data_IF_496954905231
#
_entry.id   IF_496954905231
#
_cell.length_a   1.000
_cell.length_b   1.000
_cell.length_c   1.000
_cell.angle_alpha   90.00
_cell.angle_beta   90.00
_cell.angle_gamma   90.00
#
_symmetry.space_group_name_H-M   'P 1'
#
loop_
_entity.id
_entity.type
_entity.pdbx_description
1 polymer ?
#
# COMPACT_ATOMS: atom_id res chain seq x y z
N UNK A 1 25.63 -22.28 -2.67
CA UNK A 1 24.72 -23.28 -3.70
C UNK A 1 23.27 -23.94 -3.47
N UNK A 2 22.25 -23.44 -3.25
CA UNK A 2 21.00 -24.04 -2.85
C UNK A 2 20.76 -25.05 -4.24
N UNK A 3 20.75 -25.98 -4.54
CA UNK A 3 20.40 -26.80 -4.47
C UNK A 3 18.94 -27.36 -4.19
N UNK A 4 17.83 -27.42 -4.45
CA UNK A 4 16.75 -27.61 -4.03
C UNK A 4 16.70 -28.94 -4.09
N UNK A 5 16.68 -29.81 -3.13
CA UNK A 5 16.42 -31.41 -3.45
C UNK A 5 15.08 -31.83 -3.56
N UNK A 6 14.84 -31.92 -4.53
CA UNK A 6 13.22 -32.44 -4.65
C UNK A 6 12.70 -33.82 -4.10
N UNK A 7 13.43 -34.72 -3.77
CA UNK A 7 13.60 -35.68 -3.01
C UNK A 7 13.52 -35.87 -1.65
N UNK A 8 12.83 -34.66 -0.90
CA UNK A 8 12.71 -35.25 0.63
C UNK A 8 11.43 -34.38 1.05
N UNK A 9 10.49 -34.39 0.20
CA UNK A 9 9.40 -34.67 0.48
C UNK A 9 8.45 -35.66 -0.25
N UNK A 10 8.34 -36.92 0.65
CA UNK A 10 7.80 -37.92 0.65
C UNK A 10 7.01 -37.63 -0.11
N UNK A 11 6.79 -38.60 -0.78
CA UNK A 11 5.02 -38.72 -1.43
C UNK A 11 4.21 -38.87 -0.71
N UNK A 12 3.89 -37.98 -0.39
CA UNK A 12 2.09 -37.62 0.27
C UNK A 12 1.78 -37.83 -1.01
N UNK A 13 0.57 -39.11 -0.83
CA UNK A 13 -0.41 -39.52 -1.81
C UNK A 13 -0.70 -38.09 -2.47
N UNK A 14 -0.91 -37.92 -4.02
CA UNK A 14 -1.60 -37.17 -4.64
C UNK A 14 -2.77 -36.68 -4.34
N UNK A 15 -3.82 -36.02 -3.94
CA UNK A 15 -4.82 -36.24 -3.39
C UNK A 15 -5.71 -35.86 -4.93
N UNK A 16 -6.07 -36.61 -5.18
CA UNK A 16 -6.81 -36.85 -6.63
C UNK A 16 -8.41 -36.04 -6.70
N UNK A 17 -7.80 -34.74 -7.43
CA UNK A 17 -8.76 -33.65 -7.36
C UNK A 17 -9.94 -34.34 -8.24
N UNK A 18 -10.65 -34.21 -7.23
CA UNK A 18 -12.71 -34.60 -7.54
C UNK A 18 -13.04 -33.50 -8.36
N UNK A 19 -13.60 -33.92 -9.99
CA UNK A 19 -13.89 -32.96 -10.39
C UNK A 19 -15.11 -32.34 -10.12
N UNK A 20 -15.89 -32.67 -9.18
CA UNK A 20 -17.07 -32.53 -8.72
C UNK A 20 -17.70 -32.01 -7.33
N UNK A 21 -16.20 -31.44 -6.96
CA UNK A 21 -16.77 -30.66 -5.40
C UNK A 21 -17.05 -29.13 -5.69
N UNK A 22 -18.47 -28.85 -5.52
CA UNK A 22 -18.26 -27.39 -5.57
C UNK A 22 -17.80 -26.27 -4.70
N UNK A 23 -16.52 -26.44 -5.23
CA UNK A 23 -15.62 -25.13 -4.41
C UNK A 23 -16.37 -24.20 -4.25
N UNK A 24 -15.99 -23.27 -3.39
CA UNK A 24 -16.40 -21.89 -3.28
C UNK A 24 -15.84 -21.30 -3.28
N UNK A 25 -15.81 -20.93 -4.83
CA UNK A 25 -14.89 -19.83 -5.92
C UNK A 25 -15.16 -18.39 -5.08
N UNK A 26 -13.53 -17.99 -4.42
CA UNK A 26 -13.36 -16.76 -3.87
C UNK A 26 -13.34 -15.99 -5.19
N UNK A 27 -13.71 -14.88 -5.02
CA UNK A 27 -13.77 -13.78 -6.26
C UNK A 27 -12.30 -12.92 -5.49
N UNK A 28 -11.95 -12.63 -6.81
CA UNK A 28 -10.56 -11.33 -6.75
C UNK A 28 -11.52 -9.70 -7.02
N UNK A 29 -10.61 -9.14 -6.47
CA UNK A 29 -11.35 -7.63 -6.37
C UNK A 29 -11.82 -7.75 -8.24
N UNK A 30 -11.29 -7.90 -9.21
CA UNK A 30 -11.48 -7.70 -10.73
C UNK A 30 -12.75 -8.89 -11.05
N UNK A 31 -13.15 -9.58 -10.31
CA UNK A 31 -13.86 -10.73 -10.47
C UNK A 31 -15.24 -10.16 -9.96
N UNK A 32 -15.13 -9.77 -8.58
CA UNK A 32 -16.06 -9.16 -8.20
C UNK A 32 -16.77 -7.94 -8.81
N UNK A 33 -16.24 -7.37 -9.58
CA UNK A 33 -16.69 -6.13 -10.06
C UNK A 33 -17.60 -7.13 -11.13
N UNK A 34 -17.35 -7.69 -11.51
CA UNK A 34 -18.63 -8.31 -12.96
C UNK A 34 -19.94 -8.84 -11.65
N UNK A 35 -19.68 -9.26 -10.85
CA UNK A 35 -21.10 -9.86 -10.21
C UNK A 35 -21.62 -8.69 -9.18
N UNK A 36 -20.66 -7.24 -8.59
CA UNK A 36 -21.13 -6.54 -7.75
C UNK A 36 -22.13 -5.50 -8.39
N UNK A 37 -22.31 -5.41 -9.42
CA UNK A 37 -23.85 -4.95 -10.14
C UNK A 37 -23.58 -3.52 -10.38
N UNK A 38 -23.92 -2.18 -10.82
CA UNK A 38 -23.76 -1.36 -11.10
C UNK A 38 -23.28 -0.37 -10.34
N UNK A 39 -22.29 0.37 -9.94
CA UNK A 39 -22.14 1.34 -8.95
C UNK A 39 -20.38 0.94 -7.98
N UNK A 40 -20.30 -0.26 -7.89
CA UNK A 40 -19.26 -0.69 -7.47
C UNK A 40 -17.99 -0.17 -8.04
N UNK A 41 -17.18 0.63 -6.97
CA UNK A 41 -15.27 1.14 -7.46
C UNK A 41 -14.54 0.48 -6.38
N UNK A 42 -13.63 0.22 -7.43
CA UNK A 42 -12.50 -0.37 -7.45
C UNK A 42 -11.70 0.52 -5.73
N UNK A 43 -11.27 -0.24 -4.68
CA UNK A 43 -10.63 0.60 -3.94
C UNK A 43 -9.61 1.40 -4.41
N UNK A 44 -8.71 0.92 -5.38
CA UNK A 44 -7.61 1.57 -5.96
C UNK A 44 -8.00 2.72 -6.69
N UNK A 45 -9.26 2.74 -7.29
CA UNK A 45 -9.94 4.00 -8.02
C UNK A 45 -10.39 5.60 -7.32
N UNK A 46 -10.18 5.37 -5.77
CA UNK A 46 -10.68 5.89 -4.62
C UNK A 46 -9.57 6.57 -4.56
N UNK A 47 -9.38 8.30 -4.62
CA UNK A 47 -8.08 8.59 -4.67
C UNK A 47 -7.25 8.59 -3.35
N UNK A 48 -8.34 8.80 -2.20
CA UNK A 48 -7.81 9.11 -0.94
C UNK A 48 -6.98 7.43 -0.21
N UNK A 49 -7.76 6.70 -0.55
CA UNK A 49 -7.32 5.21 -0.69
C UNK A 49 -6.36 5.00 -1.01
N UNK A 50 -6.23 5.04 -2.62
CA UNK A 50 -4.49 5.03 -3.25
C UNK A 50 -4.01 5.79 -2.60
N UNK A 51 -3.68 6.91 -2.28
CA UNK A 51 -2.29 7.24 -2.26
C UNK A 51 -2.09 6.52 -0.24
N UNK A 52 -2.80 6.46 0.35
CA UNK A 52 -2.33 5.45 1.46
C UNK A 52 -1.79 4.45 1.24
N UNK A 53 -2.27 3.66 -0.10
CA UNK A 53 -1.76 2.32 -0.31
C UNK A 53 -0.58 2.46 -1.12
N UNK A 54 -0.63 3.43 -2.06
CA UNK A 54 1.23 3.74 -2.60
C UNK A 54 2.12 4.06 -1.54
N UNK A 55 1.58 5.03 -0.88
CA UNK A 55 2.51 5.35 0.37
C UNK A 55 3.17 3.95 0.81
N UNK A 56 2.76 2.91 1.47
CA UNK A 56 2.68 1.73 2.31
C UNK A 56 3.65 0.92 1.01
N UNK A 57 3.50 0.81 -0.24
CA UNK A 57 3.75 0.06 -1.15
C UNK A 57 5.12 0.52 -1.40
N UNK A 58 5.34 2.00 -1.45
CA UNK A 58 6.13 2.66 -2.02
C UNK A 58 7.40 2.53 -0.58
N UNK A 59 6.97 2.85 0.51
CA UNK A 59 7.67 2.54 1.43
C UNK A 59 8.87 0.76 1.85
N UNK A 60 7.34 -0.01 1.57
CA UNK A 60 7.97 -1.36 1.77
C UNK A 60 9.16 -1.22 0.45
N UNK A 61 8.58 -1.41 -0.93
CA UNK A 61 9.79 -1.28 -1.59
C UNK A 61 10.69 -0.59 -1.80
N UNK A 62 10.92 0.36 -0.85
CA UNK A 62 12.36 1.28 -1.14
C UNK A 62 12.92 0.50 0.12
N UNK A 63 12.84 -0.31 0.92
CA UNK A 63 13.93 -1.18 1.27
C UNK A 63 14.76 -2.42 0.83
N UNK A 64 15.73 -2.63 1.27
CA UNK A 64 16.61 -3.62 0.45
C UNK A 64 16.49 -4.80 1.33
N UNK A 65 16.88 -5.96 0.31
CA UNK A 65 16.11 -7.39 1.07
C UNK A 65 17.82 -7.94 0.73
N UNK A 66 18.36 -8.19 1.93
CA UNK A 66 19.20 -8.74 2.53
C UNK A 66 19.16 -10.17 2.50
N UNK A 67 19.93 -11.53 1.72
CA UNK A 67 20.34 -12.57 2.29
C UNK A 67 21.56 -13.17 3.39
N UNK A 68 20.79 -13.51 4.84
CA UNK A 68 21.23 -13.52 5.46
C UNK A 68 21.95 -15.07 6.38
N UNK A 69 22.99 -15.50 6.61
CA UNK A 69 23.16 -16.60 7.12
C UNK A 69 23.05 -16.27 8.92
N UNK A 70 22.65 -17.15 9.50
CA UNK A 70 22.50 -17.62 10.82
C UNK A 70 24.08 -17.85 11.32
N UNK A 71 24.89 -17.38 12.21
CA UNK A 71 25.80 -18.07 12.42
C UNK A 71 26.01 -18.14 14.48
N UNK A 72 26.86 -18.35 14.71
CA UNK A 72 26.79 -18.65 16.76
C UNK A 72 27.11 -17.13 17.03
N UNK A 73 27.78 -16.37 15.89
CA UNK A 73 28.68 -15.15 16.36
C UNK A 73 27.53 -14.25 15.98
N UNK A 74 26.37 -14.37 15.68
CA UNK A 74 25.57 -13.34 14.57
C UNK A 74 25.20 -13.66 13.46
N UNK A 75 24.46 -12.81 12.40
CA UNK A 75 23.89 -12.81 11.68
C UNK A 75 24.58 -12.38 10.19
N UNK A 76 25.46 -13.24 9.69
CA UNK A 76 26.29 -12.72 8.62
C UNK A 76 25.66 -12.47 7.02
N UNK A 77 25.94 -11.41 6.03
CA UNK A 77 25.40 -11.52 4.93
C UNK A 77 25.92 -12.12 4.20
N UNK A 78 25.14 -12.84 3.38
CA UNK A 78 25.57 -13.86 1.94
C UNK A 78 25.22 -13.07 1.05
N UNK A 79 26.55 -12.97 0.30
CA UNK A 79 26.58 -12.25 -0.92
C UNK A 79 27.16 -13.32 -2.59
N UNK A 80 25.46 -13.55 -3.32
CA UNK A 80 26.04 -14.59 -4.18
C UNK A 80 24.50 -14.33 -5.05
N UNK A 81 24.46 -15.35 -6.29
CA UNK A 81 23.77 -15.05 -7.28
C UNK A 81 22.23 -14.99 -6.98
N UNK A 82 21.71 -15.72 -5.81
CA UNK A 82 20.65 -15.68 -5.68
C UNK A 82 20.12 -14.05 -4.76
N UNK A 83 21.22 -13.87 -3.79
CA UNK A 83 20.92 -12.69 -3.01
C UNK A 83 20.97 -11.17 -4.38
N UNK A 84 21.71 -11.14 -5.00
CA UNK A 84 21.62 -10.52 -6.37
C UNK A 84 20.49 -10.46 -6.99
N UNK A 85 19.99 -11.35 -7.62
CA UNK A 85 18.60 -11.92 -8.03
C UNK A 85 17.32 -11.33 -7.25
N UNK A 86 17.45 -11.90 -5.77
CA UNK A 86 16.04 -11.31 -5.03
C UNK A 86 16.64 -9.67 -5.18
N UNK A 87 17.63 -8.60 -4.69
CA UNK A 87 18.11 -7.73 -3.94
C UNK A 87 17.45 -6.38 -5.41
N UNK A 88 17.77 -7.30 -7.00
CA UNK A 88 18.65 -6.29 -7.58
C UNK A 88 16.99 -6.34 -8.63
N UNK A 89 17.43 -7.81 -9.23
CA UNK A 89 16.44 -8.03 -10.68
C UNK A 89 15.75 -9.39 -10.26
N UNK A 90 14.85 -9.00 -9.43
CA UNK A 90 14.31 -10.70 -9.24
C UNK A 90 12.45 -11.17 -10.22
N UNK A 91 12.18 -10.44 -11.06
CA UNK A 91 12.25 -10.71 -12.23
C UNK A 91 12.51 -10.19 -13.19
N UNK A 92 12.12 -10.91 -14.66
CA UNK A 92 12.82 -10.50 -16.24
C UNK A 92 11.93 -9.55 -16.49
N UNK A 93 10.84 -8.56 -15.42
CA UNK A 93 10.61 -7.17 -16.22
C UNK A 93 10.23 -6.15 -15.00
N UNK A 94 10.69 -6.55 -14.13
CA UNK A 94 10.48 -5.57 -12.89
C UNK A 94 12.20 -5.86 -12.15
N UNK A 95 12.10 -4.71 -11.68
CA UNK A 95 13.53 -4.46 -10.82
C UNK A 95 13.10 -4.84 -9.52
N UNK A 96 13.60 -4.88 -7.89
CA UNK A 96 13.36 -5.19 -6.02
C UNK A 96 11.83 -3.97 -6.08
N UNK A 97 12.64 -2.80 -6.71
CA UNK A 97 11.29 -1.77 -5.89
C UNK A 97 10.23 -2.12 -6.77
N UNK A 98 9.88 -2.21 -8.01
CA UNK A 98 9.09 -2.07 -8.69
C UNK A 98 8.03 -3.84 -8.16
N UNK A 99 9.14 -4.82 -8.16
CA UNK A 99 8.17 -6.15 -7.77
C UNK A 99 7.58 -5.81 -6.79
N UNK A 100 8.51 -5.78 -5.51
CA UNK A 100 7.78 -5.53 -4.30
C UNK A 100 6.80 -4.64 -3.85
N UNK A 101 6.75 -3.19 -4.61
CA UNK A 101 5.84 -2.88 -4.86
C UNK A 101 4.62 -3.26 -5.48
N UNK A 102 4.55 -4.02 -6.87
CA UNK A 102 3.62 -4.49 -7.26
C UNK A 102 3.05 -5.61 -6.36
N UNK A 103 3.88 -6.48 -4.97
CA UNK A 103 3.41 -7.59 -4.32
C UNK A 103 2.29 -6.71 -3.70
N UNK A 104 3.07 -5.82 -2.62
CA UNK A 104 2.37 -5.20 -1.79
C UNK A 104 0.81 -4.65 -2.10
N UNK A 105 0.98 -3.44 -3.15
CA UNK A 105 -0.26 -2.98 -3.73
C UNK A 105 -1.50 -3.94 -4.02
N UNK A 106 -0.82 -4.89 -4.78
CA UNK A 106 -1.53 -6.33 -5.45
C UNK A 106 -2.49 -6.93 -4.00
N UNK A 107 -1.74 -7.63 -2.97
CA UNK A 107 -1.77 -7.57 -1.88
C UNK A 107 -2.89 -7.06 -0.89
N UNK A 108 -2.60 -5.55 -1.11
CA UNK A 108 -3.46 -4.55 0.23
C UNK A 108 -5.00 -4.19 -1.41
N UNK A 109 -4.56 -4.28 -2.33
CA UNK A 109 -6.05 -3.91 -3.42
C UNK A 109 -6.78 -4.81 -4.08
N UNK A 110 -6.07 -5.13 -4.86
CA UNK A 110 -6.73 -5.89 -6.04
C UNK A 110 -6.97 -7.01 -5.69
N UNK A 111 -6.04 -8.23 -4.93
CA UNK A 111 -5.99 -9.52 -4.61
C UNK A 111 -6.66 -9.82 -3.46
N UNK A 112 -7.66 -8.73 -2.80
CA UNK A 112 -8.06 -9.30 -1.44
C UNK A 112 -7.37 -9.93 -0.21
N UNK A 113 -6.30 -8.84 0.13
CA UNK A 113 -5.21 -10.03 0.70
C UNK A 113 -4.60 -10.73 0.32
N UNK A 114 -4.48 -10.99 -0.78
CA UNK A 114 -3.56 -12.10 -1.37
C UNK A 114 -2.98 -11.38 -2.42
N UNK A 115 -1.32 -11.93 -3.05
CA UNK A 115 -0.71 -12.06 -3.86
C UNK A 115 0.08 -12.92 -4.12
N UNK A 116 -0.05 -13.47 -5.41
CA UNK A 116 0.85 -14.74 -6.09
C UNK A 116 2.08 -14.52 -7.00
N UNK A 117 3.14 -15.11 -6.44
CA UNK A 117 3.89 -15.26 -7.67
C UNK A 117 4.90 -16.58 -7.74
N UNK A 118 5.02 -16.63 -9.23
CA UNK A 118 5.07 -18.32 -8.94
C UNK A 118 6.82 -18.43 -10.18
N UNK A 119 7.65 -19.17 -8.69
CA UNK A 119 9.01 -18.99 -8.87
C UNK A 119 9.27 -19.72 -9.78
N UNK A 120 9.88 -19.60 -11.21
CA UNK A 120 10.76 -21.06 -12.09
C UNK A 120 12.32 -20.90 -12.39
N UNK A 121 12.40 -22.20 -12.04
CA UNK A 121 13.98 -22.66 -12.21
C UNK A 121 14.04 -22.95 -13.44
N UNK A 122 15.61 -22.65 -13.45
CA UNK A 122 16.20 -23.53 -14.75
C UNK A 122 16.60 -25.07 -14.28
N UNK A 123 16.99 -25.96 -15.38
CA UNK A 123 16.79 -27.22 -15.34
C UNK A 123 18.03 -27.31 -14.10
N UNK A 124 19.32 -26.88 -14.00
CA UNK A 124 20.24 -26.87 -12.96
C UNK A 124 19.85 -26.24 -11.24
N UNK A 125 18.37 -25.63 -11.10
CA UNK A 125 17.78 -25.22 -9.84
C UNK A 125 17.80 -24.55 -9.54
N UNK A 126 18.47 -23.01 -10.45
CA UNK A 126 18.80 -21.86 -10.00
C UNK A 126 17.41 -20.93 -10.30
N UNK A 127 17.35 -19.91 -9.55
CA UNK A 127 15.97 -19.31 -9.75
C UNK A 127 16.08 -18.38 -10.76
N UNK A 128 15.13 -18.53 -12.24
CA UNK A 128 15.55 -17.85 -13.30
C UNK A 128 14.31 -16.41 -13.76
N UNK A 129 13.22 -16.56 -12.68
CA UNK A 129 12.15 -15.64 -12.52
C UNK A 129 11.72 -15.78 -11.38
N UNK A 130 10.68 -14.60 -11.21
CA UNK A 130 9.87 -14.44 -10.46
C UNK A 130 8.56 -13.54 -10.76
N UNK A 131 7.78 -14.72 -11.42
CA UNK A 131 6.46 -14.23 -12.00
C UNK A 131 5.40 -14.23 -11.22
N UNK A 132 5.26 -12.84 -11.54
CA UNK A 132 4.01 -12.19 -10.98
C UNK A 132 2.94 -12.92 -11.66
N UNK A 133 1.41 -13.14 -10.48
CA UNK A 133 -0.07 -13.34 -11.02
C UNK A 133 -0.54 -12.59 -11.41
N UNK A 134 -1.51 -11.84 -12.61
CA UNK A 134 -2.62 -11.05 -11.98
C UNK A 134 -3.25 -11.43 -11.06
N UNK A 135 -3.96 -10.83 -11.09
CA UNK A 135 -5.11 -10.98 -9.45
C UNK A 135 -6.50 -11.44 -10.33
N UNK A 136 -6.46 -10.83 -11.57
CA UNK A 136 -8.13 -10.85 -12.50
C UNK A 136 -7.89 -12.02 -13.24
N UNK A 137 -6.40 -12.62 -13.58
CA UNK A 137 -6.41 -14.22 -14.35
C UNK A 137 -6.16 -15.60 -13.01
N UNK A 138 -6.79 -15.06 -11.53
CA UNK A 138 -5.44 -15.93 -10.33
C UNK A 138 -7.18 -15.78 -9.78
N UNK A 139 -7.51 -17.38 -10.06
CA UNK A 139 -8.53 -17.79 -8.91
C UNK A 139 -7.85 -18.87 -7.41
N UNK A 140 -8.17 -18.50 -6.38
CA UNK A 140 -8.30 -19.52 -5.42
C UNK A 140 -9.38 -19.95 -4.82
N UNK A 141 -9.15 -21.43 -5.03
CA UNK A 141 -10.17 -22.45 -4.92
C UNK A 141 -10.04 -23.50 -3.42
N UNK A 142 -10.99 -23.67 -2.87
CA UNK A 142 -10.89 -24.62 -1.65
C UNK A 142 -11.00 -26.13 -2.19
N UNK A 143 -9.75 -27.01 -1.55
CA UNK A 143 -10.04 -28.17 -2.21
C UNK A 143 -9.90 -28.92 -0.42
N UNK A 144 -10.86 -29.09 -0.04
CA UNK A 144 -10.75 -29.59 1.24
C UNK A 144 -10.21 -28.75 2.53
N UNK A 145 -9.22 -29.33 3.29
CA UNK A 145 -8.73 -28.58 4.62
C UNK A 145 -7.39 -27.97 3.50
N UNK A 146 -7.44 -27.54 2.67
CA UNK A 146 -6.72 -26.93 1.70
C UNK A 146 -7.23 -26.24 0.79
N UNK A 147 -5.80 -25.50 0.05
CA UNK A 147 -6.27 -24.91 -1.28
C UNK A 147 -5.42 -24.93 -2.61
N UNK A 148 -6.56 -24.36 -3.42
CA UNK A 148 -5.01 -24.71 -4.73
C UNK A 148 -5.40 -22.89 -5.39
N UNK A 149 -4.30 -22.68 -5.84
CA UNK A 149 -4.57 -21.20 -7.23
C UNK A 149 -4.25 -22.23 -8.75
N UNK A 150 -5.38 -21.38 -9.10
CA UNK A 150 -6.25 -21.59 -10.22
C UNK A 150 -5.64 -20.13 -11.33
N UNK A 151 -4.30 -20.57 -12.19
CA UNK A 151 -4.06 -19.45 -13.09
C UNK A 151 -4.30 -19.89 -14.65
N UNK A 152 -5.06 -19.46 -14.96
CA UNK A 152 -5.57 -19.23 -16.20
C UNK A 152 -6.09 -21.18 -16.32
N UNK A 153 -5.23 -22.03 -17.06
CA UNK A 153 -5.62 -23.35 -17.56
C UNK A 153 -5.01 -23.95 -16.69
N UNK A 154 -4.02 -23.96 -15.41
CA UNK A 154 -3.73 -24.45 -14.75
C UNK A 154 -3.54 -24.39 -13.44
N UNK A 155 -3.45 -25.52 -12.33
CA UNK A 155 -3.97 -25.63 -11.27
C UNK A 155 -2.67 -25.70 -10.64
N UNK A 156 -2.30 -24.74 -9.61
CA UNK A 156 -0.88 -24.74 -8.65
C UNK A 156 -1.33 -25.10 -7.07
N UNK A 157 -0.66 -26.07 -6.67
CA UNK A 157 -1.02 -26.09 -5.39
C UNK A 157 0.28 -24.72 -4.61
N UNK A 158 -0.11 -24.75 -3.29
CA UNK A 158 0.48 -23.82 -2.25
C UNK A 158 1.96 -23.76 -2.02
N UNK A 159 2.44 -25.04 -2.15
CA UNK A 159 4.24 -25.25 -2.50
C UNK A 159 4.70 -24.88 -3.68
N UNK A 160 3.85 -24.95 -4.53
CA UNK A 160 4.64 -24.45 -5.91
C UNK A 160 4.83 -22.69 -6.04
N UNK A 161 4.08 -21.83 -5.36
CA UNK A 161 4.03 -20.36 -5.43
C UNK A 161 3.98 -19.95 -4.60
N UNK A 162 4.87 -18.99 -4.22
CA UNK A 162 4.66 -18.07 -3.28
C UNK A 162 2.97 -16.96 -3.44
N UNK A 163 2.55 -17.40 -2.17
CA UNK A 163 1.85 -16.41 -1.58
C UNK A 163 1.64 -15.68 -0.40
N UNK A 164 1.92 -14.53 -0.65
CA UNK A 164 1.61 -13.40 0.21
C UNK A 164 0.54 -12.88 0.67
N UNK A 165 -0.11 -13.58 2.45
CA UNK A 165 -1.25 -13.10 2.57
C UNK A 165 -1.16 -11.91 3.61
N UNK A 166 -2.00 -10.98 3.35
CA UNK A 166 -2.42 -10.13 4.58
C UNK A 166 -3.38 -10.73 5.34
N UNK A 167 -2.70 -10.27 6.52
CA UNK A 167 -3.77 -10.94 7.72
C UNK A 167 -4.64 -11.93 7.73
N UNK A 168 -4.31 -13.02 7.96
CA UNK A 168 -4.79 -14.38 7.75
C UNK A 168 -6.57 -14.51 8.41
N UNK A 169 -7.39 -14.98 7.50
CA UNK A 169 -8.37 -15.02 8.00
C UNK A 169 -8.71 -15.80 8.54
N UNK A 170 -10.11 -15.81 9.93
CA UNK A 170 -9.77 -16.53 11.19
C UNK A 170 -10.33 -17.70 10.61
N UNK A 171 -11.56 -18.57 10.06
CA UNK A 171 -12.09 -19.11 9.75
C UNK A 171 -11.45 -20.29 8.48
N UNK A 172 -10.73 -19.25 8.00
CA UNK A 172 -9.58 -19.63 6.54
C UNK A 172 -8.15 -19.29 6.61
N UNK A 173 -7.62 -19.80 7.62
CA UNK A 173 -6.04 -19.29 7.66
C UNK A 173 -5.14 -18.71 6.53
N UNK A 174 -5.21 -19.53 5.47
CA UNK A 174 -4.52 -19.47 4.59
C UNK A 174 -4.86 -18.46 3.66
N UNK A 175 -5.83 -17.92 4.01
CA UNK A 175 -6.79 -16.84 3.26
C UNK A 175 -6.39 -15.61 3.62
N UNK A 176 -5.62 -14.25 2.78
CA UNK A 176 -5.52 -12.86 3.35
C UNK A 176 -6.79 -12.35 3.76
N UNK A 177 -6.95 -11.51 4.24
CA UNK A 177 -7.75 -10.36 4.42
C UNK A 177 -7.71 -9.26 3.84
N UNK A 178 -8.11 -8.62 2.81
CA UNK A 178 -7.87 -7.57 2.02
C UNK A 178 -8.65 -6.48 3.21
N UNK A 179 -8.56 -5.51 2.87
CA UNK A 179 -8.95 -3.68 2.78
C UNK A 179 -10.53 -3.50 2.58
N UNK A 180 -11.26 -4.49 1.89
CA UNK A 180 -12.20 -3.79 0.82
C UNK A 180 -13.53 -3.96 2.01
N UNK A 181 -13.81 -5.04 2.68
CA UNK A 181 -15.19 -5.18 3.75
C UNK A 181 -14.86 -3.90 4.96
N UNK A 182 -13.34 -3.81 5.16
CA UNK A 182 -13.28 -2.47 6.27
C UNK A 182 -13.50 -1.20 5.49
N UNK A 183 -13.46 -1.12 4.51
CA UNK A 183 -13.40 0.58 3.56
C UNK A 183 -14.71 0.61 2.87
N UNK A 184 -15.33 -0.60 2.15
CA UNK A 184 -16.88 -0.67 1.58
C UNK A 184 -17.56 0.21 1.79
N UNK A 185 -18.00 0.81 3.47
CA UNK A 185 -19.19 1.76 4.17
C UNK A 185 -18.45 3.23 3.69
N UNK A 186 -17.44 3.16 3.90
CA UNK A 186 -16.65 5.15 4.08
C UNK A 186 -16.44 5.63 2.68
N UNK A 187 -16.19 4.32 2.17
CA UNK A 187 -15.75 4.56 0.61
C UNK A 187 -17.31 4.94 -0.28
N UNK A 188 -18.41 4.28 0.15
CA UNK A 188 -19.79 4.76 -0.45
C UNK A 188 -19.79 5.93 -0.20
N UNK A 189 -19.74 6.81 1.39
CA UNK A 189 -19.82 8.06 2.20
C UNK A 189 -19.50 8.92 1.39
N UNK A 190 -17.98 8.59 1.27
CA UNK A 190 -16.98 9.80 0.30
C UNK A 190 -17.76 9.99 -1.07
N UNK A 191 -17.58 8.72 -1.88
CA UNK A 191 -18.89 8.95 -2.78
C UNK A 191 -19.69 9.94 -3.03
N UNK A 192 -20.40 9.35 -2.23
CA UNK A 192 -22.03 10.33 -1.94
C UNK A 192 -21.69 11.74 -1.72
N UNK A 193 -20.89 11.94 -0.67
CA UNK A 193 -20.15 13.44 -0.34
C UNK A 193 -19.64 14.13 -2.01
N UNK A 194 -18.87 13.45 -2.49
CA UNK A 194 -17.86 13.70 -3.67
C UNK A 194 -19.50 14.34 -4.72
N UNK A 195 -20.18 13.02 -5.10
CA UNK A 195 -21.62 13.25 -6.04
C UNK A 195 -22.23 14.80 -5.37
N UNK A 196 -22.86 14.73 -4.51
CA UNK A 196 -23.39 16.07 -3.34
C UNK A 196 -22.66 17.18 -3.80
N UNK A 197 -21.36 17.09 -3.78
CA UNK A 197 -20.20 18.69 -3.96
C UNK A 197 -20.32 18.88 -5.41
N UNK A 198 -20.22 17.78 -6.42
CA UNK A 198 -20.07 17.77 -7.87
C UNK A 198 -21.82 18.39 -8.33
N UNK A 199 -22.76 17.94 -8.17
CA UNK A 199 -23.97 18.22 -8.10
C UNK A 199 -24.60 19.63 -7.61
N UNK A 200 -24.12 20.33 -6.38
CA UNK A 200 -23.56 21.57 -6.06
C UNK A 200 -23.41 22.64 -6.77
N UNK A 201 -21.88 22.19 -7.66
CA UNK A 201 -21.47 22.77 -8.20
C UNK A 201 -21.78 22.69 -9.86
N UNK A 202 -22.46 22.05 -10.61
CA UNK A 202 -23.22 21.85 -11.57
C UNK A 202 -24.22 22.64 -11.20
N UNK A 203 -25.11 22.66 -10.48
CA UNK A 203 -26.57 23.44 -10.50
C UNK A 203 -26.68 23.85 -8.96
N UNK A 204 -25.94 25.18 -9.28
CA UNK A 204 -26.20 25.79 -7.84
C UNK A 204 -27.62 26.15 -7.57
N UNK A 205 -27.75 26.22 -5.85
CA UNK A 205 -29.31 26.47 -6.07
C UNK A 205 -29.72 28.15 -5.95
N UNK A 206 -30.67 27.88 -6.53
CA UNK A 206 -31.43 29.67 -6.92
C UNK A 206 -31.14 30.32 -5.89
N UNK A 207 -30.60 31.43 -6.32
CA UNK A 207 -30.44 32.11 -5.02
C UNK A 207 -31.59 33.39 -4.83
N UNK A 208 -32.65 33.17 -6.00
CA UNK A 208 -33.71 34.06 -5.47
C UNK A 208 -34.98 33.26 -6.17
N UNK A 209 -36.34 33.84 -5.52
CA UNK A 209 -37.27 32.95 -5.59
C UNK A 209 -38.20 34.33 -6.15
N UNK A 210 -38.51 34.22 -6.94
CA UNK A 210 -39.57 34.79 -7.55
C UNK A 210 -41.04 34.40 -7.56
N UNK A 211 -41.49 34.91 -6.47
CA UNK A 211 -42.75 35.30 -6.25
C UNK A 211 -43.96 36.03 -7.49
N UNK A 212 -44.24 35.60 -8.42
CA UNK A 212 -45.10 35.94 -9.39
C UNK A 212 -46.38 36.01 -9.25
N UNK A 213 -48.05 36.62 -8.86
CA UNK A 213 -48.85 36.32 -9.19
C UNK A 213 -49.45 35.64 -10.15
N UNK A 214 -50.13 34.74 -9.34
CA UNK A 214 -50.64 33.53 -10.22
C UNK A 214 -52.21 34.05 -10.96
N UNK A 215 -52.36 35.14 -10.91
CA UNK A 215 -53.80 35.46 -12.22
C UNK A 215 -53.44 35.43 -12.77
N UNK A 216 -51.95 35.81 -13.30
CA UNK A 216 -51.67 36.20 -14.89
C UNK A 216 -51.62 35.04 -16.20
N UNK A 217 -52.43 35.18 -17.01
CA UNK A 217 -52.75 33.95 -17.76
C UNK A 217 -51.53 33.34 -18.61
N UNK A 218 -50.60 34.48 -18.54
CA UNK A 218 -49.19 33.75 -19.13
C UNK A 218 -48.04 32.84 -17.97
N UNK A 219 -48.50 32.53 -16.81
CA UNK A 219 -48.20 31.83 -16.39
C UNK A 219 -48.45 30.16 -16.02
N UNK A 220 -49.51 30.59 -16.26
CA UNK A 220 -50.77 28.60 -16.70
C UNK A 220 -50.37 28.42 -17.28
N UNK A 221 -49.41 28.54 -18.68
CA UNK A 221 -48.60 27.91 -19.73
C UNK A 221 -47.91 27.58 -19.77
N UNK A 222 -47.22 26.45 -19.90
CA UNK A 222 -45.67 25.98 -20.08
C UNK A 222 -44.97 26.96 -20.59
N UNK A 223 -45.82 27.40 -21.97
CA UNK A 223 -45.03 28.51 -22.93
C UNK A 223 -44.93 29.59 -22.04
N UNK A 224 -45.66 30.63 -21.52
CA UNK A 224 -45.91 31.98 -20.90
C UNK A 224 -44.79 31.69 -19.74
N UNK A 225 -44.39 30.35 -19.39
CA UNK A 225 -43.73 30.15 -17.89
C UNK A 225 -42.30 30.02 -18.84
N UNK A 226 -41.96 29.68 -20.02
CA UNK A 226 -40.65 29.70 -20.59
C UNK A 226 -40.55 31.50 -21.05
N UNK A 227 -41.29 31.80 -21.62
CA UNK A 227 -41.03 33.44 -21.92
C UNK A 227 -40.58 34.03 -20.61
N UNK A 228 -41.53 34.23 -20.05
CA UNK A 228 -40.86 34.87 -18.12
C UNK A 228 -40.02 34.79 -18.02
N UNK A 229 -39.26 33.02 -18.14
CA UNK A 229 -38.34 32.61 -17.66
C UNK A 229 -36.74 33.24 -18.92
N UNK A 230 -36.68 33.45 -19.66
CA UNK A 230 -36.09 33.80 -20.73
C UNK A 230 -36.39 35.57 -20.66
N UNK A 231 -37.14 35.98 -20.42
CA UNK A 231 -37.03 37.57 -20.04
C UNK A 231 -36.68 37.83 -18.99
N UNK A 232 -36.55 37.50 -17.84
CA UNK A 232 -36.72 38.13 -16.56
C UNK A 232 -35.30 37.52 -16.30
N UNK A 233 -35.21 35.83 -16.44
CA UNK A 233 -34.06 35.47 -15.73
C UNK A 233 -32.97 35.52 -16.34
N UNK A 234 -32.87 34.76 -17.72
CA UNK A 234 -31.62 34.80 -18.79
C UNK A 234 -31.14 35.64 -18.59
N UNK A 235 -31.69 36.75 -18.41
CA UNK A 235 -31.14 38.24 -18.50
C UNK A 235 -29.48 38.32 -17.66
N UNK A 236 -29.76 37.34 -16.51
CA UNK A 236 -28.64 37.78 -15.42
C UNK A 236 -27.34 36.98 -15.85
N UNK A 237 -27.66 36.55 -16.98
CA UNK A 237 -25.78 36.10 -17.19
C UNK A 237 -24.89 37.19 -17.37
N UNK A 238 -25.00 37.86 -17.88
CA UNK A 238 -24.34 39.30 -18.29
C UNK A 238 -23.78 40.16 -16.88
N UNK A 239 -24.75 39.81 -15.79
CA UNK A 239 -24.14 40.49 -14.67
C UNK A 239 -24.65 42.08 -14.39
N UNK A 240 -25.81 42.19 -15.72
CA UNK A 240 -26.45 43.49 -15.50
C UNK A 240 -27.39 43.56 -14.17
N UNK A 241 -27.82 44.60 -13.43
CA UNK A 241 -28.74 45.04 -12.48
C UNK A 241 -30.19 44.48 -13.39
N UNK A 242 -31.10 43.87 -12.53
CA UNK A 242 -32.34 43.60 -13.03
C UNK A 242 -33.18 44.30 -12.36
N UNK A 243 -33.87 44.76 -13.65
CA UNK A 243 -34.95 45.79 -13.70
C UNK A 243 -36.39 44.85 -13.12
N UNK A 244 -37.13 45.40 -12.26
CA UNK A 244 -38.47 44.45 -12.38
C UNK A 244 -39.71 45.25 -11.78
N UNK A 245 -41.08 45.21 -12.69
CA UNK A 245 -41.76 45.65 -12.47
C UNK A 245 -42.71 45.50 -10.67
N UNK A 246 -42.96 46.73 -10.23
CA UNK A 246 -42.38 46.48 -8.82
C UNK A 246 -44.38 46.44 -8.36
N UNK A 247 -45.02 45.88 -9.31
CA UNK A 247 -46.58 45.33 -9.19
C UNK A 247 -46.74 44.22 -9.51
N UNK A 248 -45.72 43.32 -10.04
CA UNK A 248 -46.04 41.91 -10.07
C UNK A 248 -45.48 41.41 -9.97
N UNK A 249 -44.18 41.60 -8.98
CA UNK A 249 -43.29 40.01 -8.85
C UNK A 249 -42.81 40.56 -7.64
N UNK A 250 -42.59 39.93 -6.46
CA UNK A 250 -41.44 39.87 -5.30
C UNK A 250 -40.86 39.50 -5.52
N UNK A 251 -39.41 39.76 -4.77
CA UNK A 251 -38.53 38.98 -4.91
C UNK A 251 -37.79 38.99 -3.95
N UNK A 252 -37.68 37.56 -3.43
CA UNK A 252 -36.57 37.18 -2.41
C UNK A 252 -35.92 36.62 -2.52
N UNK A 253 -34.88 37.63 -1.80
CA UNK A 253 -33.40 36.89 -1.93
C UNK A 253 -33.22 35.54 -1.45
N UNK A 254 -32.86 34.56 -1.75
CA UNK A 254 -32.64 33.44 -0.60
C UNK A 254 -31.02 33.63 -0.67
N UNK A 255 -30.17 33.49 0.50
CA UNK A 255 -28.36 33.33 1.09
C UNK A 255 -28.41 32.03 0.40
N UNK A 256 -27.60 31.52 -0.81
CA UNK A 256 -27.22 30.16 -1.47
C UNK A 256 -26.37 29.94 -0.34
N UNK A 257 -26.48 28.74 0.21
CA UNK A 257 -25.58 27.90 1.46
C UNK A 257 -23.98 27.80 0.14
N UNK A 258 -23.69 28.64 0.88
CA UNK A 258 -22.24 28.77 0.65
C UNK A 258 -21.55 26.72 0.77
N UNK A 259 -20.04 27.01 -0.09
CA UNK A 259 -19.16 25.68 0.38
C UNK A 259 -19.08 25.28 1.71
N UNK A 260 -18.84 26.50 2.52
CA UNK A 260 -18.78 27.17 4.06
C UNK A 260 -19.65 26.32 4.86
N UNK A 261 -21.02 26.79 4.46
CA UNK A 261 -22.49 26.70 5.66
C UNK A 261 -22.73 25.03 5.48
N UNK A 262 -22.20 24.38 4.43
CA UNK A 262 -22.02 22.43 3.90
C UNK A 262 -21.02 21.92 4.60
N UNK A 263 -20.38 22.96 5.53
CA UNK A 263 -19.02 22.06 6.19
C UNK A 263 -18.51 21.15 5.35
N UNK A 264 -18.06 21.16 3.39
CA UNK A 264 -17.65 20.06 2.80
C UNK A 264 -16.05 20.33 3.36
N UNK A 265 -15.31 21.10 3.89
CA UNK A 265 -13.96 20.57 3.79
C UNK A 265 -13.61 19.92 5.01
N UNK A 266 -14.71 20.47 6.44
CA UNK A 266 -14.39 19.64 7.53
C UNK A 266 -14.75 18.36 7.44
N UNK A 267 -15.85 17.85 6.78
CA UNK A 267 -16.38 16.59 5.81
C UNK A 267 -15.42 15.75 5.52
N UNK A 268 -14.83 16.45 3.90
CA UNK A 268 -13.58 16.19 3.65
C UNK A 268 -12.25 15.41 4.24
N UNK A 269 -12.09 16.11 5.29
CA UNK A 269 -10.87 16.25 6.43
C UNK A 269 -10.65 15.08 7.23
N UNK A 270 -12.03 14.96 7.61
CA UNK A 270 -12.49 14.39 8.47
C UNK A 270 -12.69 12.48 7.77
N UNK A 271 -12.98 12.40 6.50
CA UNK A 271 -13.26 11.36 5.75
C UNK A 271 -11.60 10.69 4.90
N UNK A 272 -10.77 11.54 4.87
CA UNK A 272 -9.46 11.61 4.94
C UNK A 272 -8.63 11.28 6.14
N UNK A 273 -9.10 11.40 7.08
CA UNK A 273 -8.57 10.92 8.49
C UNK A 273 -9.17 9.53 9.06
N UNK A 274 -10.36 8.99 8.11
CA UNK A 274 -10.81 8.15 8.40
C UNK A 274 -10.76 6.55 7.90
N UNK A 275 -9.80 7.02 6.44
CA UNK A 275 -9.32 6.15 5.53
C UNK A 275 -8.03 6.10 6.24
N UNK A 276 -7.44 6.75 6.71
CA UNK A 276 -5.71 6.82 6.68
C UNK A 276 -5.85 5.89 8.26
N UNK A 277 -6.68 5.88 9.01
CA UNK A 277 -6.66 5.36 10.60
C UNK A 277 -7.35 4.01 10.32
N UNK A 278 -7.97 4.01 9.18
CA UNK A 278 -8.76 2.84 9.04
C UNK A 278 -7.52 1.45 7.82
N UNK A 279 -6.63 2.32 7.77
CA UNK A 279 -5.50 1.46 6.84
C UNK A 279 -4.37 1.27 7.36
N UNK A 280 -4.31 2.61 8.52
CA UNK A 280 -3.55 2.21 9.54
C UNK A 280 -1.97 3.29 8.97
N UNK A 281 -2.31 4.50 8.17
CA UNK A 281 -1.50 5.35 8.13
C UNK A 281 -1.65 6.53 8.40
N UNK A 282 -0.74 7.55 8.94
CA UNK A 282 -0.36 8.82 9.61
C UNK A 282 -1.45 9.88 8.88
N UNK A 283 -2.12 10.53 9.22
CA UNK A 283 -3.43 11.59 8.42
C UNK A 283 -2.01 12.48 8.03
N UNK A 284 -1.23 13.13 8.41
CA UNK A 284 -0.27 14.08 7.32
C UNK A 284 0.25 13.76 5.96
N UNK A 285 0.22 12.36 5.62
CA UNK A 285 0.82 11.30 4.68
C UNK A 285 -0.44 11.64 3.97
N UNK A 286 -1.53 11.72 3.81
CA UNK A 286 -2.36 11.87 2.87
C UNK A 286 -2.96 13.47 3.16
N UNK A 287 -2.02 14.47 3.83
CA UNK A 287 -2.34 15.84 3.47
C UNK A 287 -3.23 16.68 4.27
N UNK A 288 -3.32 15.83 5.60
CA UNK A 288 -4.32 16.17 7.00
C UNK A 288 -3.30 16.34 8.29
N UNK A 289 -3.47 17.79 8.26
CA UNK A 289 -2.58 17.69 9.94
C UNK A 289 -1.00 18.19 9.51
N UNK A 290 -0.20 18.35 10.52
CA UNK A 290 0.88 18.35 10.48
C UNK A 290 2.16 17.78 10.94
N UNK A 291 3.43 17.25 10.56
CA UNK A 291 4.19 16.73 10.15
C UNK A 291 4.46 16.23 11.79
N UNK A 292 4.38 14.99 11.93
CA UNK A 292 4.64 14.52 13.20
C UNK A 292 6.04 13.37 13.28
N UNK A 293 7.07 13.43 13.16
CA UNK A 293 8.02 11.92 13.35
C UNK A 293 7.95 10.93 14.41
N UNK A 294 7.37 10.80 15.95
CA UNK A 294 7.24 10.03 16.48
C UNK A 294 6.28 9.09 15.86
N UNK A 295 4.62 9.62 15.45
CA UNK A 295 3.90 9.42 14.74
C UNK A 295 4.30 8.54 13.21
N UNK A 296 5.40 9.02 12.17
CA UNK A 296 5.88 8.51 11.65
C UNK A 296 6.56 7.30 11.72
N UNK A 297 7.97 7.64 12.89
CA UNK A 297 8.29 6.13 13.00
C UNK A 297 7.34 5.26 13.76
N UNK A 298 6.61 5.43 14.71
CA UNK A 298 5.63 4.42 14.99
C UNK A 298 4.58 3.79 13.81
N UNK A 299 4.46 4.43 12.52
CA UNK A 299 3.89 3.86 11.23
C UNK A 299 4.96 2.89 10.76
N UNK A 300 5.91 3.30 10.98
CA UNK A 300 7.11 2.28 9.89
C UNK A 300 7.41 1.14 11.14
N UNK A 301 7.24 1.29 12.18
CA UNK A 301 7.74 0.23 13.49
C UNK A 301 7.16 -0.94 12.95
N UNK A 302 5.56 -0.31 13.01
CA UNK A 302 4.02 -0.97 13.56
C UNK A 302 3.22 -1.37 12.50
N UNK A 303 3.82 -1.14 11.18
CA UNK A 303 2.67 -1.02 10.15
C UNK A 303 3.72 -1.34 8.74
N UNK A 304 4.74 -0.94 8.68
CA UNK A 304 5.28 -0.91 7.48
C UNK A 304 5.97 -2.19 7.47
N UNK A 305 7.17 -2.56 8.61
CA UNK A 305 7.93 -3.46 9.50
C UNK A 305 6.82 -4.95 9.52
N UNK A 306 5.80 -4.84 9.83
CA UNK A 306 5.30 -5.93 10.05
C UNK A 306 4.84 -6.79 8.63
N UNK A 307 4.54 -5.74 7.43
CA UNK A 307 4.10 -6.20 6.03
C UNK A 307 5.47 -6.51 5.43
N UNK A 308 6.57 -5.53 5.66
CA UNK A 308 7.97 -6.60 5.24
C UNK A 308 8.10 -7.47 5.80
N UNK A 309 8.00 -7.95 7.34
CA UNK A 309 8.05 -9.36 7.76
C UNK A 309 7.58 -10.16 7.29
N UNK A 310 5.97 -10.31 6.63
CA UNK A 310 5.10 -10.97 5.98
C UNK A 310 5.93 -11.78 4.42
N UNK A 311 6.32 -10.40 3.73
CA UNK A 311 7.21 -10.70 2.57
C UNK A 311 8.19 -11.36 2.74
N UNK A 312 9.35 -11.05 4.23
CA UNK A 312 10.63 -11.72 4.47
C UNK A 312 10.12 -13.39 4.72
N UNK A 313 9.39 -13.89 5.46
CA UNK A 313 8.56 -14.89 5.46
C UNK A 313 8.37 -15.40 4.56
N UNK A 314 7.62 -15.00 3.61
CA UNK A 314 7.20 -15.73 2.76
C UNK A 314 8.53 -15.91 1.64
N UNK A 315 9.03 -15.26 1.59
CA UNK A 315 10.71 -15.20 0.39
C UNK A 315 11.63 -16.47 0.85
N UNK A 316 11.84 -16.46 2.68
CA UNK A 316 12.57 -17.48 3.10
C UNK A 316 11.70 -18.58 3.22
N UNK A 317 10.48 -19.19 3.56
CA UNK A 317 9.82 -20.55 3.37
C UNK A 317 9.76 -20.79 2.06
N UNK A 318 9.39 -19.81 1.29
CA UNK A 318 9.15 -20.48 -0.36
C UNK A 318 10.66 -20.80 -1.28
N UNK A 319 11.81 -19.73 -0.75
CA UNK A 319 12.89 -19.95 -1.88
C UNK A 319 13.99 -20.67 -1.30
N UNK A 320 13.79 -20.75 -0.22
CA UNK A 320 15.50 -20.89 1.02
C UNK A 320 14.59 -23.12 1.28
N UNK A 321 15.75 -24.18 1.11
CA UNK A 321 15.51 -24.92 1.42
C UNK A 321 16.46 -25.18 3.12
N UNK A 322 17.71 -24.30 2.89
CA UNK A 322 18.64 -24.08 3.82
C UNK A 322 17.99 -23.72 5.10
N UNK A 323 18.63 -24.13 6.25
CA UNK A 323 17.78 -24.01 7.53
C UNK A 323 18.67 -22.39 8.27
N UNK A 324 20.03 -22.30 8.11
CA UNK A 324 20.76 -21.54 8.30
C UNK A 324 20.48 -19.60 7.52
N UNK A 325 19.75 -19.89 6.08
CA UNK A 325 19.67 -18.98 5.48
C UNK A 325 18.33 -18.41 5.53
N UNK A 326 17.90 -17.51 5.81
CA UNK A 326 16.96 -16.74 5.92
C UNK A 326 16.82 -14.82 5.04
N UNK A 327 15.90 -14.53 4.29
CA UNK A 327 15.84 -13.20 3.80
C UNK A 327 15.86 -11.94 4.81
N UNK A 328 16.03 -10.60 4.98
CA UNK A 328 15.76 -9.72 5.49
C UNK A 328 15.54 -8.82 5.16
N UNK A 329 14.55 -7.97 5.53
CA UNK A 329 13.92 -6.55 4.67
C UNK A 329 14.89 -5.09 5.63
N UNK A 330 15.88 -4.14 4.92
CA UNK A 330 16.63 -3.57 6.13
C UNK A 330 16.01 -2.18 5.99
N UNK A 331 15.60 -1.79 6.91
CA UNK A 331 14.65 -0.58 6.99
C UNK A 331 15.55 1.09 6.87
N UNK A 332 16.68 0.61 6.82
CA UNK A 332 17.89 1.84 7.19
C UNK A 332 17.40 2.69 6.04
N UNK A 333 16.71 2.73 4.75
CA UNK A 333 16.23 3.69 3.81
C UNK A 333 14.85 4.40 4.44
N UNK A 334 14.45 4.09 5.59
CA UNK A 334 13.24 4.20 5.72
C UNK A 334 13.37 6.01 6.46
N UNK A 335 14.56 5.62 7.66
CA UNK A 335 14.86 6.55 8.68
C UNK A 335 15.51 7.45 8.26
N UNK A 336 14.89 9.05 8.25
CA UNK A 336 15.93 10.31 7.57
C UNK A 336 16.30 10.61 8.99
N UNK A 337 17.59 10.06 9.32
CA UNK A 337 18.64 10.33 10.23
C UNK A 337 18.88 11.62 9.54
N UNK A 338 18.85 12.70 10.82
CA UNK A 338 19.49 13.67 10.17
C UNK A 338 21.33 13.07 10.64
N UNK A 339 21.98 14.15 9.45
CA UNK A 339 23.46 14.15 9.27
C UNK A 339 24.20 13.94 10.47
N UNK A 340 24.00 14.73 11.60
CA UNK A 340 24.38 15.47 12.62
C UNK A 340 23.94 14.01 13.49
N UNK A 341 22.59 13.62 14.26
CA UNK A 341 22.34 12.30 14.85
C UNK A 341 23.27 11.39 14.39
N UNK A 342 23.29 10.50 12.54
CA UNK A 342 24.15 9.57 12.45
C UNK A 342 25.62 9.80 12.54
N UNK A 343 26.12 11.11 12.39
CA UNK A 343 27.37 11.39 13.29
C UNK A 343 27.86 11.08 14.57
N UNK A 344 27.06 11.40 15.40
CA UNK A 344 27.09 11.45 16.92
C UNK A 344 26.77 9.94 16.96
N UNK A 345 25.82 9.18 16.70
CA UNK A 345 25.90 7.73 17.25
C UNK A 345 27.02 7.03 16.37
N UNK A 346 27.41 7.25 15.44
CA UNK A 346 28.57 6.31 14.47
C UNK A 346 29.62 6.77 15.48
N UNK A 347 30.06 7.85 15.91
CA UNK A 347 31.22 8.44 16.66
C UNK A 347 31.64 7.68 17.86
N UNK A 348 30.35 7.28 18.49
CA UNK A 348 30.10 6.83 19.72
C UNK A 348 30.14 4.66 19.81
N UNK A 349 30.20 4.55 18.42
CA UNK A 349 30.31 3.22 18.21
C UNK A 349 31.28 2.97 17.83
N UNK A 350 31.50 3.83 17.37
CA UNK A 350 33.39 3.63 16.66
C UNK A 350 34.31 3.62 18.04
N UNK A 351 34.55 4.63 18.52
CA UNK A 351 34.83 4.44 20.21
C UNK A 351 34.71 3.66 20.89
N UNK A 352 33.50 2.95 20.93
CA UNK A 352 33.26 1.76 21.84
C UNK A 352 33.59 0.78 21.32
N UNK A 353 34.38 0.37 19.95
CA UNK A 353 34.46 -0.90 19.30
C UNK A 353 33.25 -1.79 18.87
N UNK A 354 32.27 -0.93 19.07
CA UNK A 354 31.51 -1.67 18.44
C UNK A 354 31.02 -1.38 16.73
N UNK A 355 31.82 -0.81 16.60
CA UNK A 355 31.78 -0.76 14.84
C UNK A 355 32.98 0.20 14.00
N UNK A 356 33.78 -0.28 13.29
CA UNK A 356 34.73 0.01 12.48
C UNK A 356 34.54 1.40 11.77
N UNK A 357 35.60 2.06 11.82
CA UNK A 357 35.45 3.26 10.74
C UNK A 357 35.24 3.33 9.54
N UNK A 358 35.29 2.42 8.39
CA UNK A 358 34.72 1.82 7.44
C UNK A 358 33.36 1.41 7.10
N UNK A 359 32.89 1.12 8.27
CA UNK A 359 30.77 0.49 8.78
C UNK A 359 30.85 1.74 8.96
N UNK A 360 31.18 2.68 9.59
CA UNK A 360 30.65 4.12 10.28
C UNK A 360 30.76 5.38 8.30
N UNK A 361 31.90 4.79 8.12
CA UNK A 361 31.85 5.41 6.61
C UNK A 361 30.70 5.72 5.37
N UNK A 362 30.49 3.87 5.27
CA UNK A 362 29.19 3.64 4.90
C UNK A 362 28.23 4.01 4.98
N UNK A 363 27.85 4.13 7.06
CA UNK A 363 26.47 4.84 6.90
C UNK A 363 26.53 6.39 6.50
N UNK A 364 27.65 7.00 6.19
CA UNK A 364 27.51 8.48 5.96
C UNK A 364 27.70 8.43 4.77
N UNK A 365 27.79 7.80 3.72
CA UNK A 365 27.67 7.35 2.20
C UNK A 365 29.15 8.07 1.70
N UNK A 366 30.42 7.55 2.32
CA UNK A 366 31.83 8.13 2.23
C UNK A 366 32.34 6.50 1.49
N UNK A 367 33.42 6.46 0.60
CA UNK A 367 33.75 5.36 0.75
C UNK A 367 34.91 4.82 1.08
N UNK A 368 35.01 3.18 1.58
CA UNK A 368 35.69 3.02 2.33
C UNK A 368 37.11 3.18 2.18
N UNK A 369 38.02 3.58 3.07
CA UNK A 369 39.29 3.66 3.18
C UNK A 369 40.22 2.08 3.82
N UNK A 370 41.31 2.16 2.92
CA UNK A 370 41.88 1.18 3.27
C UNK A 370 42.43 0.94 4.64
N UNK A 371 42.95 2.50 5.18
CA UNK A 371 43.50 2.97 6.70
C UNK A 371 42.57 2.56 7.74
N UNK A 372 41.37 2.28 7.43
CA UNK A 372 40.19 2.72 8.08
C UNK A 372 39.68 1.21 8.75
N UNK A 373 40.42 0.25 8.27
CA UNK A 373 40.01 -1.31 8.37
C UNK A 373 39.24 -1.79 9.61
N UNK A 374 40.10 -1.33 10.80
CA UNK A 374 40.51 -1.65 12.02
C UNK A 374 39.67 -1.39 12.65
N UNK A 375 39.56 -2.12 13.70
CA UNK A 375 38.78 -1.39 15.60
C UNK A 375 39.61 -0.48 16.19
N UNK A 376 39.15 0.56 16.41
CA UNK A 376 39.51 2.11 17.28
C UNK A 376 39.45 1.44 18.82
N UNK A 377 40.54 1.56 19.72
CA UNK A 377 40.19 1.38 21.01
C UNK A 377 40.95 2.49 21.45
N UNK A 378 40.04 3.31 22.55
CA UNK A 378 40.26 4.24 22.96
C UNK A 378 41.09 3.64 24.58
N UNK A 379 42.50 4.53 25.02
CA UNK A 379 43.20 3.89 25.88
C UNK A 379 42.54 3.90 27.54
N UNK A 380 41.22 4.74 27.32
CA UNK A 380 40.38 4.67 28.57
C UNK A 380 39.31 2.97 28.81
N UNK A 381 39.63 2.48 27.57
CA UNK A 381 38.61 1.23 27.44
C UNK A 381 39.41 -0.20 27.24
N UNK A 382 41.05 0.27 27.86
CA UNK A 382 41.66 -1.02 27.72
C UNK A 382 41.96 -1.95 28.86
N UNK A 383 41.38 -3.15 28.74
CA UNK A 383 41.34 -3.94 29.57
C UNK A 383 43.08 -3.53 30.39
N UNK A 384 43.09 -4.29 31.80
CA UNK A 384 44.41 -3.94 32.57
C UNK A 384 45.69 -4.62 32.04
N UNK A 385 45.15 -5.76 31.53
CA UNK A 385 46.38 -6.83 31.45
C UNK A 385 46.43 -6.73 29.74
N UNK A 386 46.29 -5.60 28.99
CA UNK A 386 46.84 -5.39 27.63
C UNK A 386 47.52 -4.10 28.17
N UNK A 387 47.76 -3.66 28.52
CA UNK A 387 48.35 -2.72 28.78
C UNK A 387 49.71 -2.58 28.73
N UNK A 388 50.17 -3.85 29.39
CA UNK A 388 51.55 -4.65 30.22
C UNK A 388 51.99 -5.05 29.19
N UNK A 389 51.28 -5.57 27.95
CA UNK A 389 51.88 -6.54 26.43
C UNK A 389 51.52 -5.75 25.26
N UNK A 390 52.07 -4.46 25.08
CA UNK A 390 52.01 -3.68 23.78
C UNK A 390 52.60 -4.07 22.55
N UNK A 391 53.19 -5.42 22.87
CA UNK A 391 53.72 -6.50 21.27
C UNK A 391 53.13 -7.30 21.73
N UNK A 392 52.07 -7.73 21.26
CA UNK A 392 51.51 -9.65 21.13
C UNK A 392 50.25 -9.63 20.46
#
# INVERSE_FOLDING_TARGET
>A
MAKRNKHRRAARDTPKIRENQSGTLILNADNFRIFAGEGYVPLYEVPEVRVCLDTIADLVSSMTIHLLRKTPTGDERVQNELSRKIDIEPSLYMNRKQFVYWIVSTMLAQGDGNAFVLPLYAKNGYLLDLKPLRPAETLLQEDGDYYVVRWRNKIYRPDELLHFAHRPDPERPWRGTGLRVSLSGLVDCIRQANGTKKALLESPVPSLIVKVDGLSDDFRSPEGRETLSKEFIDTQADGRPWMIPAEAMDVQSVRPLSIADLAIKDTLELDKRSVAALIGVPAFLVGVGSYNRDEYDNFITTRIMSIAQTLQQELTSGLLDASDLFFRFSPRSLYAYKLPELISAGAAMVERQAMRRNEWRDWVGLPPDPDMSDLLILENYLRPNRLENPTA
#
